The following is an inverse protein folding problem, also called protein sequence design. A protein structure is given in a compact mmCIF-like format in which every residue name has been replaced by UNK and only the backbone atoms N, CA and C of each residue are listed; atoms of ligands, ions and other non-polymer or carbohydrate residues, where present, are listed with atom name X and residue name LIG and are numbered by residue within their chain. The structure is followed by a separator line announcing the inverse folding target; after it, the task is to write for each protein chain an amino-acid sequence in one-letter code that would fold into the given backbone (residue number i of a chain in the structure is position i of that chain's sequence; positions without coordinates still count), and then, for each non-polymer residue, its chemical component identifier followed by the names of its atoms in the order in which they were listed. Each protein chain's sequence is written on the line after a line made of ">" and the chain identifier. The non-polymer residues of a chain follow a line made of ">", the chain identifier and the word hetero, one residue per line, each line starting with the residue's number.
data_IF_995681935004
#
_entry.id   IF_995681935004
#
_cell.length_a   1.000
_cell.length_b   1.000
_cell.length_c   1.000
_cell.angle_alpha   90.00
_cell.angle_beta   90.00
_cell.angle_gamma   90.00
#
_symmetry.space_group_name_H-M   'P 1'
#
loop_
_entity.id
_entity.type
_entity.pdbx_description
1 polymer ?
#
# COMPACT_ATOMS: atom_id res chain seq x y z
N UNK A 1 -23.13 -59.57 -11.87
CA UNK A 1 -22.97 -57.90 -11.10
C UNK A 1 -21.30 -58.17 -11.80
N UNK A 2 -20.86 -57.19 -12.14
CA UNK A 2 -19.55 -57.51 -12.81
C UNK A 2 -18.59 -56.26 -11.52
N UNK A 3 -17.84 -56.71 -10.86
CA UNK A 3 -16.99 -56.17 -9.51
C UNK A 3 -16.07 -55.39 -10.07
N UNK A 4 -15.91 -54.34 -10.62
CA UNK A 4 -14.83 -53.21 -10.87
C UNK A 4 -13.95 -52.99 -10.57
N UNK A 5 -12.61 -53.87 -10.12
CA UNK A 5 -11.53 -53.90 -8.95
C UNK A 5 -10.93 -52.38 -9.69
N UNK A 6 -10.15 -51.25 -8.95
CA UNK A 6 -9.30 -50.25 -8.77
C UNK A 6 -8.09 -51.01 -8.72
N UNK A 7 -7.16 -51.33 -9.50
CA UNK A 7 -5.64 -51.41 -9.70
C UNK A 7 -5.26 -50.73 -8.56
N UNK A 8 -4.13 -51.19 -7.64
CA UNK A 8 -3.55 -50.18 -7.04
C UNK A 8 -2.76 -48.88 -7.39
N UNK A 9 -2.43 -49.12 -8.53
CA UNK A 9 -1.61 -47.68 -9.46
C UNK A 9 -2.80 -46.86 -9.11
N UNK A 10 -4.34 -46.94 -9.80
CA UNK A 10 -5.72 -45.69 -9.32
C UNK A 10 -5.46 -45.06 -8.14
N UNK A 11 -4.83 -46.17 -6.68
CA UNK A 11 -5.13 -45.47 -5.58
C UNK A 11 -3.70 -44.72 -5.54
N UNK A 12 -2.34 -44.68 -5.89
CA UNK A 12 -1.35 -44.24 -5.87
C UNK A 12 -1.58 -42.89 -6.29
N UNK A 13 -2.30 -42.90 -7.74
CA UNK A 13 -2.23 -41.68 -8.34
C UNK A 13 -3.51 -40.59 -7.50
N UNK A 14 -4.54 -41.12 -7.12
CA UNK A 14 -5.52 -39.87 -5.82
C UNK A 14 -4.42 -39.93 -4.69
N UNK A 15 -3.85 -40.33 -4.36
CA UNK A 15 -3.23 -39.93 -3.04
C UNK A 15 -2.16 -38.62 -3.43
N UNK A 16 -1.23 -39.18 -4.31
CA UNK A 16 0.04 -37.71 -5.14
C UNK A 16 -1.39 -36.23 -5.27
N UNK A 17 -2.86 -36.75 -6.02
CA UNK A 17 -3.38 -35.72 -6.31
C UNK A 17 -3.63 -34.96 -4.94
N UNK A 18 -4.20 -35.52 -4.18
CA UNK A 18 -4.22 -35.00 -2.98
C UNK A 18 -3.39 -34.13 -1.56
N UNK A 19 -1.78 -34.84 -2.21
CA UNK A 19 -0.69 -34.26 -1.30
C UNK A 19 -0.92 -32.97 -1.93
N UNK A 20 -0.60 -32.61 -2.80
CA UNK A 20 -0.61 -31.55 -3.85
C UNK A 20 -1.35 -30.38 -3.86
N UNK A 21 -2.47 -30.17 -3.86
CA UNK A 21 -3.99 -29.41 -3.00
C UNK A 21 -3.60 -28.91 -1.73
N UNK A 22 -2.66 -29.48 -0.85
CA UNK A 22 -2.46 -28.76 0.26
C UNK A 22 -1.52 -27.37 0.58
N UNK A 23 -0.16 -27.69 -0.12
CA UNK A 23 0.89 -27.05 0.00
C UNK A 23 0.66 -25.62 -0.57
N UNK A 24 -0.75 -25.28 -1.51
CA UNK A 24 -0.98 -24.06 -1.57
C UNK A 24 -1.10 -23.08 -0.81
N UNK A 25 -1.75 -23.71 0.51
CA UNK A 25 -2.45 -23.03 1.33
C UNK A 25 -1.94 -22.45 1.76
N UNK A 26 -0.39 -21.93 2.44
CA UNK A 26 0.60 -21.18 3.27
C UNK A 26 1.75 -20.68 2.76
N UNK A 27 1.39 -19.92 1.76
CA UNK A 27 2.61 -18.96 1.54
C UNK A 27 1.69 -17.12 1.63
N UNK A 28 2.23 -17.21 2.93
CA UNK A 28 1.90 -15.58 2.99
C UNK A 28 2.62 -15.21 4.79
N UNK A 29 3.86 -15.94 4.58
CA UNK A 29 4.49 -14.72 5.27
C UNK A 29 4.96 -13.32 5.70
N UNK A 30 2.87 -12.51 6.06
CA UNK A 30 3.17 -11.25 5.88
C UNK A 30 4.32 -11.22 7.28
N UNK A 31 5.27 -10.13 6.77
CA UNK A 31 6.22 -9.79 7.72
C UNK A 31 5.69 -9.25 9.26
N UNK A 32 6.65 -9.65 10.14
CA UNK A 32 6.12 -9.96 11.64
C UNK A 32 5.91 -8.64 12.06
N UNK A 33 4.68 -7.79 12.23
CA UNK A 33 4.06 -6.74 12.82
C UNK A 33 5.50 -5.58 12.99
N UNK A 34 6.35 -6.66 14.31
CA UNK A 34 7.44 -5.57 14.80
C UNK A 34 8.66 -5.07 13.46
N UNK A 35 8.54 -5.58 12.14
CA UNK A 35 9.23 -5.12 11.42
C UNK A 35 9.12 -3.81 10.72
N UNK A 36 7.25 -3.98 10.48
CA UNK A 36 6.28 -2.75 10.00
C UNK A 36 6.52 -1.55 10.58
N UNK A 37 6.13 -2.07 12.26
CA UNK A 37 6.49 -1.16 13.03
C UNK A 37 8.10 0.04 12.60
N UNK A 38 9.07 -0.47 12.25
CA UNK A 38 10.38 0.48 12.14
C UNK A 38 10.08 0.91 11.23
N UNK A 39 9.40 1.29 10.02
CA UNK A 39 9.51 2.07 9.17
C UNK A 39 8.60 3.61 9.66
N UNK A 40 10.00 4.92 8.68
CA UNK A 40 9.63 5.77 9.01
C UNK A 40 8.79 6.28 7.92
N UNK A 41 7.50 6.94 8.27
CA UNK A 41 6.58 7.80 7.77
C UNK A 41 6.58 9.11 7.62
N UNK A 42 6.94 9.89 6.62
CA UNK A 42 6.31 10.93 6.49
C UNK A 42 4.92 11.17 6.10
N UNK A 43 4.17 11.97 6.63
CA UNK A 43 2.78 12.08 5.82
C UNK A 43 3.07 13.79 5.92
N UNK A 44 2.66 13.58 4.84
CA UNK A 44 2.26 15.26 3.65
C UNK A 44 0.92 15.53 4.02
N UNK A 45 0.16 16.38 4.83
CA UNK A 45 -1.37 16.92 4.78
C UNK A 45 -1.49 18.08 4.52
N UNK A 46 -2.69 18.67 5.08
CA UNK A 46 -3.00 20.25 5.44
C UNK A 46 -2.32 20.10 6.92
N UNK A 47 -1.49 20.86 7.14
CA UNK A 47 -1.41 21.22 8.53
C UNK A 47 -2.46 22.16 9.33
N UNK A 48 -2.71 21.68 11.26
CA UNK A 48 -3.61 22.06 11.59
C UNK A 48 -4.75 21.69 11.60
N UNK A 49 -5.27 20.52 9.92
CA UNK A 49 -6.87 19.73 9.43
C UNK A 49 -7.22 19.17 10.54
N UNK A 50 -8.34 18.46 11.22
CA UNK A 50 -8.78 17.39 11.76
C UNK A 50 -8.34 16.07 10.89
N UNK A 51 -8.38 16.23 9.64
CA UNK A 51 -8.35 14.67 8.81
C UNK A 51 -6.83 14.66 9.00
N UNK A 52 -5.70 15.76 9.17
CA UNK A 52 -4.35 15.34 9.63
C UNK A 52 -3.98 14.60 10.94
N UNK A 53 -4.90 15.39 11.78
CA UNK A 53 -4.66 15.16 13.64
C UNK A 53 -5.19 13.93 13.80
N UNK A 54 -6.34 13.23 13.10
CA UNK A 54 -6.98 11.62 13.03
C UNK A 54 -6.03 11.00 12.77
N UNK A 55 -5.87 11.27 11.52
CA UNK A 55 -4.84 9.92 10.35
C UNK A 55 -3.59 9.47 10.81
N UNK A 56 -2.75 11.34 11.39
CA UNK A 56 -1.64 10.88 12.36
C UNK A 56 -1.48 10.29 13.72
N UNK A 57 -2.87 10.30 14.53
CA UNK A 57 -3.42 9.83 15.84
C UNK A 57 -3.43 8.37 15.63
N UNK A 58 -3.86 7.83 14.39
CA UNK A 58 -4.11 6.52 13.75
C UNK A 58 -2.66 6.08 13.53
N UNK A 59 -1.82 6.76 12.44
CA UNK A 59 -0.57 6.07 11.71
C UNK A 59 0.48 5.68 13.44
N UNK A 60 0.58 6.66 14.24
CA UNK A 60 1.53 6.56 15.34
C UNK A 60 1.02 5.10 16.60
N UNK A 61 -0.17 4.50 15.96
CA UNK A 61 -0.50 3.22 16.82
C UNK A 61 0.29 2.10 15.73
N UNK A 62 1.05 2.78 14.92
CA UNK A 62 1.52 1.33 14.16
C UNK A 62 2.58 1.37 13.64
N UNK A 63 3.52 2.56 13.60
CA UNK A 63 4.33 3.11 13.29
C UNK A 63 5.64 3.53 14.28
N UNK A 64 6.89 3.70 14.68
CA UNK A 64 7.61 4.08 15.76
C UNK A 64 7.53 5.91 15.29
N UNK A 65 7.98 5.84 14.24
CA UNK A 65 8.29 7.46 13.51
C UNK A 65 7.21 7.89 12.54
N UNK A 66 6.68 8.83 12.45
CA UNK A 66 5.99 9.55 12.04
C UNK A 66 5.94 11.18 12.26
N UNK A 67 6.49 11.28 11.09
CA UNK A 67 6.49 13.10 10.85
C UNK A 67 5.92 13.56 9.95
N UNK A 68 5.19 14.57 10.06
CA UNK A 68 3.85 15.66 9.71
C UNK A 68 4.86 16.66 8.60
N UNK A 69 4.50 16.97 7.50
CA UNK A 69 4.76 17.83 6.37
C UNK A 69 3.30 18.55 5.85
N UNK A 70 3.56 20.04 4.95
CA UNK A 70 2.76 20.62 4.54
C UNK A 70 2.76 20.21 3.00
N UNK A 71 1.46 19.51 2.83
CA UNK A 71 1.38 19.00 1.31
C UNK A 71 1.87 20.46 0.15
N UNK A 72 1.36 21.45 0.87
CA UNK A 72 1.04 23.04 -0.22
C UNK A 72 2.36 23.20 -0.63
N UNK A 73 3.45 22.88 0.29
CA UNK A 73 5.18 23.29 0.17
C UNK A 73 5.68 22.32 -0.28
N UNK A 74 5.38 21.19 -0.44
CA UNK A 74 5.93 19.86 -0.27
C UNK A 74 7.27 19.45 -1.38
N UNK A 75 8.17 19.12 -1.50
CA UNK A 75 9.47 18.85 -2.37
C UNK A 75 10.13 17.35 -2.47
N UNK A 76 10.06 16.90 -3.12
CA UNK A 76 11.03 15.46 -3.36
C UNK A 76 12.05 15.01 -2.30
N UNK A 77 12.74 16.09 -2.20
CA UNK A 77 13.78 16.32 -0.90
C UNK A 77 13.18 16.11 -0.02
N UNK A 78 12.48 16.51 0.61
CA UNK A 78 11.50 16.32 2.18
C UNK A 78 11.31 14.48 2.20
N UNK A 79 11.64 14.31 1.44
CA UNK A 79 11.20 12.00 1.51
C UNK A 79 12.44 12.16 1.69
N UNK A 80 13.58 12.39 2.17
CA UNK A 80 15.20 12.35 2.07
C UNK A 80 14.98 11.35 3.55
N UNK A 81 15.50 10.12 3.86
CA UNK A 81 15.60 9.41 5.38
C UNK A 81 13.92 9.06 5.94
N UNK A 82 13.22 8.99 5.10
CA UNK A 82 11.76 8.33 5.24
C UNK A 82 11.41 6.70 4.56
N UNK A 83 10.96 5.90 4.73
CA UNK A 83 11.00 4.76 3.94
C UNK A 83 9.60 4.88 2.69
N UNK A 84 8.45 5.64 3.42
CA UNK A 84 7.32 5.80 2.59
C UNK A 84 7.03 7.07 3.53
N UNK A 85 6.74 8.04 1.97
CA UNK A 85 5.90 9.19 2.04
C UNK A 85 3.78 9.17 1.58
N UNK A 86 3.40 9.66 2.73
CA UNK A 86 1.68 9.85 2.38
C UNK A 86 1.43 10.65 1.55
N UNK A 87 1.17 11.02 0.54
CA UNK A 87 0.20 12.54 -0.15
C UNK A 87 -0.98 13.10 0.52
N UNK A 88 -1.25 13.64 1.19
CA UNK A 88 -3.02 13.93 1.86
C UNK A 88 -3.80 14.89 1.24
N UNK A 89 -4.45 15.49 0.55
CA UNK A 89 -5.38 16.27 0.56
C UNK A 89 -6.72 15.74 0.25
N UNK A 90 -7.94 16.45 0.81
CA UNK A 90 -9.34 16.07 0.66
C UNK A 90 -9.71 17.15 -0.73
N UNK A 91 -10.89 16.65 -1.11
CA UNK A 91 -11.63 17.58 -1.86
C UNK A 91 -12.63 18.91 -1.23
N UNK A 92 -12.30 18.59 0.05
CA UNK A 92 -13.53 19.59 0.76
C UNK A 92 -12.67 21.29 0.49
N UNK A 93 -11.87 21.49 0.04
CA UNK A 93 -11.47 22.72 -0.40
C UNK A 93 -11.23 22.99 -2.01
N UNK A 94 -11.97 23.66 -2.66
CA UNK A 94 -11.35 23.47 -4.37
C UNK A 94 -10.35 24.19 -4.88
N UNK A 95 -8.84 24.68 -3.62
CA UNK A 95 -7.80 24.94 -3.95
C UNK A 95 -6.65 23.76 -3.15
N UNK A 96 -6.62 22.39 -3.44
CA UNK A 96 -5.66 21.47 -3.33
C UNK A 96 -4.35 22.19 -3.71
N UNK A 97 -2.93 21.30 -3.35
CA UNK A 97 -1.90 21.76 -4.13
C UNK A 97 -1.81 20.99 -5.00
N UNK A 98 -1.30 21.89 -5.95
CA UNK A 98 -0.43 20.72 -7.29
C UNK A 98 0.57 20.33 -6.95
N UNK A 99 0.35 18.42 -6.27
CA UNK A 99 1.87 18.26 -6.53
C UNK A 99 1.94 17.82 -7.50
N UNK A 100 3.39 17.71 -8.38
CA UNK A 100 4.07 17.34 -8.71
C UNK A 100 4.70 15.91 -8.54
N UNK A 101 4.99 15.32 -8.63
CA UNK A 101 6.33 14.17 -8.46
C UNK A 101 6.77 13.56 -10.29
N UNK A 102 8.00 13.96 -10.20
CA UNK A 102 8.82 13.73 -11.14
C UNK A 102 9.02 12.06 -11.86
N UNK A 103 8.98 11.83 -13.07
CA UNK A 103 9.00 10.27 -13.33
C UNK A 103 9.91 9.46 -12.99
N UNK A 104 11.27 10.23 -12.54
CA UNK A 104 12.78 10.33 -12.36
C UNK A 104 12.72 10.09 -10.81
N UNK A 105 11.57 10.41 -9.74
CA UNK A 105 11.47 10.34 -8.48
C UNK A 105 11.31 8.43 -8.19
N UNK A 106 11.68 7.90 -7.23
CA UNK A 106 12.20 6.67 -7.20
C UNK A 106 11.50 6.07 -5.62
N UNK A 107 11.28 6.99 -4.48
CA UNK A 107 11.29 6.65 -3.17
C UNK A 107 9.40 6.59 -3.36
N UNK A 108 9.18 5.54 -2.29
CA UNK A 108 7.66 4.79 -2.29
C UNK A 108 6.85 5.95 -1.15
N UNK A 109 5.72 6.37 -2.32
CA UNK A 109 4.91 7.12 -2.43
C UNK A 109 3.37 6.67 -2.57
N UNK A 110 2.37 7.17 -1.57
CA UNK A 110 1.25 6.81 -1.24
C UNK A 110 0.26 7.98 -1.51
N UNK A 111 -0.21 8.01 -2.48
CA UNK A 111 -1.49 8.92 -2.64
C UNK A 111 -2.66 8.81 -2.08
N UNK A 112 -3.08 10.03 -1.19
CA UNK A 112 -4.10 9.94 -0.85
C UNK A 112 -5.86 11.28 -1.09
N UNK A 113 -6.51 10.42 -1.43
CA UNK A 113 -7.50 11.67 -2.43
C UNK A 113 -7.17 12.60 -3.40
N UNK A 114 -6.96 13.75 -3.72
CA UNK A 114 -7.01 14.62 -4.76
C UNK A 114 -5.49 14.50 -5.27
N UNK A 115 -4.68 14.10 -4.30
CA UNK A 115 -3.01 14.31 -5.07
C UNK A 115 -2.82 13.23 -5.90
N UNK A 116 -3.65 12.08 -5.58
CA UNK A 116 -3.42 10.78 -6.41
C UNK A 116 -4.49 10.75 -7.78
N UNK A 117 -5.26 11.48 -8.30
CA UNK A 117 -5.78 11.82 -8.92
C UNK A 117 -5.63 12.74 -9.49
N UNK A 118 -4.46 13.78 -8.96
CA UNK A 118 -4.19 14.62 -9.77
C UNK A 118 -2.20 14.00 -10.48
N UNK A 119 -2.26 13.14 -9.89
CA UNK A 119 -0.73 12.44 -10.41
C UNK A 119 -1.07 11.72 -11.49
N UNK A 120 -1.99 10.75 -11.26
CA UNK A 120 -2.83 9.72 -12.46
C UNK A 120 -2.51 10.57 -13.58
N UNK A 121 -3.41 11.37 -13.43
CA UNK A 121 -3.85 12.69 -14.64
C UNK A 121 -1.93 13.30 -15.35
N UNK A 122 -1.36 13.61 -14.44
CA UNK A 122 0.18 14.22 -14.71
C UNK A 122 0.77 13.12 -15.72
N UNK A 123 0.80 12.17 -14.91
CA UNK A 123 1.47 11.11 -16.02
C UNK A 123 0.58 9.87 -16.72
N UNK A 124 -0.97 10.55 -16.94
CA UNK A 124 -1.79 10.06 -18.37
C UNK A 124 -1.67 8.06 -17.98
N UNK A 125 -1.86 8.11 -16.48
CA UNK A 125 -2.37 6.31 -15.97
C UNK A 125 -3.85 6.30 -15.90
N UNK A 126 -4.12 5.47 -16.58
CA UNK A 126 -5.53 5.12 -16.73
C UNK A 126 -6.58 5.27 -15.75
N UNK A 127 -6.00 5.29 -14.52
CA UNK A 127 -7.31 5.49 -13.15
C UNK A 127 -7.48 7.31 -13.25
N UNK A 128 -7.07 7.89 -13.78
CA UNK A 128 -7.30 9.34 -14.09
C UNK A 128 -8.64 9.56 -14.61
N UNK A 129 -9.57 8.76 -14.99
CA UNK A 129 -10.68 8.57 -15.43
C UNK A 129 -11.54 8.32 -14.98
N UNK A 130 -11.60 7.46 -14.07
CA UNK A 130 -13.06 6.87 -13.31
C UNK A 130 -13.82 8.23 -12.48
#
# INVERSE_FOLDING_TARGET
>A
MRRIGLSSAAVILLVILLASAWDHAQSSSAPAAAEVSKLRILYAGRPGSDREKDFVDFLKKYFDVVQTGNLETFREADTQGFDVTLLDWDWNELRGPRVTVSENFSRPVITIGVPGGMICRQWRLKTGYL
#
